data_IF_199896022467
#
_entry.id   IF_199896022467
#
_cell.length_a   1.000
_cell.length_b   1.000
_cell.length_c   1.000
_cell.angle_alpha   90.00
_cell.angle_beta   90.00
_cell.angle_gamma   90.00
#
_symmetry.space_group_name_H-M   'P 1'
#
loop_
_entity.id
_entity.type
_entity.pdbx_description
1 polymer ?
#
# COMPACT_ATOMS: atom_id res chain seq x y z
N UNK A 1 0.33 24.74 -6.41
CA UNK A 1 -0.01 23.56 -5.47
C UNK A 1 -1.65 24.10 -5.46
N UNK A 2 -2.00 22.87 -5.76
CA UNK A 2 -3.71 23.04 -5.80
C UNK A 2 -4.39 23.05 -4.51
N UNK A 3 -5.43 23.17 -4.39
CA UNK A 3 -6.18 23.02 -2.66
C UNK A 3 -6.34 21.24 -2.22
N UNK A 4 -6.43 20.32 -2.88
CA UNK A 4 -5.80 18.79 -2.50
C UNK A 4 -4.86 18.61 -2.20
N UNK A 5 -3.86 18.96 -3.04
CA UNK A 5 -2.14 18.89 -2.94
C UNK A 5 -1.86 19.18 -1.52
N UNK A 6 -2.57 21.10 -1.40
CA UNK A 6 -2.26 20.99 0.18
C UNK A 6 -3.11 20.34 1.72
N UNK A 7 -3.93 19.80 1.36
CA UNK A 7 -4.32 18.88 2.55
C UNK A 7 -4.39 17.91 2.35
N UNK A 8 -3.71 17.03 0.73
CA UNK A 8 -3.16 15.84 1.30
C UNK A 8 -1.54 16.00 1.86
N UNK A 9 -0.78 17.43 1.92
CA UNK A 9 0.41 17.17 1.89
C UNK A 9 -0.15 17.87 3.63
N UNK A 10 -1.06 18.14 4.08
CA UNK A 10 -1.18 18.68 5.68
C UNK A 10 -1.46 17.26 6.69
N UNK A 11 -2.54 15.96 5.37
CA UNK A 11 -2.72 15.21 5.82
C UNK A 11 -0.98 14.13 6.05
N UNK A 12 -0.07 14.38 5.52
CA UNK A 12 1.06 13.59 5.57
C UNK A 12 1.43 14.00 6.62
N UNK A 13 1.15 15.83 7.41
CA UNK A 13 2.08 15.80 8.85
C UNK A 13 1.59 15.18 9.85
N UNK A 14 0.53 13.96 9.85
CA UNK A 14 -0.06 13.57 10.68
C UNK A 14 -1.52 13.88 11.01
N UNK A 15 -2.01 14.59 9.99
CA UNK A 15 -3.65 15.34 10.28
C UNK A 15 -4.31 14.07 9.69
N UNK A 16 -4.65 13.32 9.02
CA UNK A 16 -5.07 12.50 8.33
C UNK A 16 -6.33 12.43 8.86
N UNK A 17 -7.05 11.84 9.85
CA UNK A 17 -8.32 11.99 9.99
C UNK A 17 -9.09 13.35 10.30
N UNK A 18 -8.64 14.74 10.84
CA UNK A 18 -8.52 15.93 10.71
C UNK A 18 -8.94 16.17 9.05
N UNK A 19 -8.46 15.77 8.02
CA UNK A 19 -7.87 16.62 7.25
C UNK A 19 -8.95 15.21 6.37
N UNK A 20 -9.90 13.93 6.43
CA UNK A 20 -10.67 13.36 5.26
C UNK A 20 -11.76 13.93 5.42
N UNK A 21 -12.77 14.83 5.94
CA UNK A 21 -14.02 15.79 5.98
C UNK A 21 -13.48 16.41 4.66
N UNK A 22 -12.90 17.11 4.07
CA UNK A 22 -12.56 18.33 3.23
C UNK A 22 -11.91 17.24 2.05
N UNK A 23 -11.33 16.38 2.31
CA UNK A 23 -10.78 15.49 0.96
C UNK A 23 -12.11 14.74 0.35
N UNK A 24 -13.09 14.22 1.37
CA UNK A 24 -14.38 13.62 0.48
C UNK A 24 -15.14 14.67 0.01
N UNK A 25 -15.16 15.80 0.93
CA UNK A 25 -16.09 16.95 0.13
C UNK A 25 -15.54 17.05 -1.27
N UNK A 26 -14.12 17.32 -1.53
CA UNK A 26 -13.64 17.68 -2.80
C UNK A 26 -14.07 16.22 -3.75
N UNK A 27 -13.78 15.08 -3.11
CA UNK A 27 -14.10 14.05 -4.00
C UNK A 27 -15.37 13.53 -4.46
N UNK A 28 -16.14 14.40 -3.80
CA UNK A 28 -17.60 14.07 -4.62
C UNK A 28 -18.66 15.86 -5.10
N UNK A 29 -17.30 16.85 -5.07
CA UNK A 29 -17.91 17.85 -5.14
C UNK A 29 -18.19 17.39 -6.84
N UNK A 30 -19.85 17.94 -7.16
CA UNK A 30 -20.37 18.08 -9.00
C UNK A 30 -20.05 19.07 -9.27
N UNK A 31 -19.34 18.55 -10.72
CA UNK A 31 -18.46 20.26 -11.41
C UNK A 31 -17.44 20.70 -10.86
N UNK A 32 -16.33 19.75 -10.01
CA UNK A 32 -15.54 20.21 -9.42
C UNK A 32 -14.50 19.82 -10.58
N UNK A 33 -12.98 21.06 -10.63
CA UNK A 33 -12.10 20.64 -11.62
C UNK A 33 -11.83 19.10 -11.17
N UNK A 34 -11.64 18.41 -12.29
CA UNK A 34 -11.25 16.67 -12.51
C UNK A 34 -9.93 16.61 -11.71
N UNK A 35 -8.99 17.02 -11.77
CA UNK A 35 -7.90 16.42 -11.30
C UNK A 35 -7.68 16.75 -10.24
N UNK A 36 -7.98 17.55 -9.52
CA UNK A 36 -8.30 17.92 -7.70
C UNK A 36 -9.22 16.54 -7.06
N UNK A 37 -10.24 16.59 -7.81
CA UNK A 37 -11.42 15.85 -7.15
C UNK A 37 -10.79 14.28 -7.00
N UNK A 38 -10.07 13.57 -8.22
CA UNK A 38 -9.40 12.53 -8.45
C UNK A 38 -8.59 12.21 -7.25
N UNK A 39 -7.09 13.15 -7.74
CA UNK A 39 -6.51 13.43 -6.33
C UNK A 39 -7.03 13.30 -5.00
N UNK A 40 -7.92 14.05 -4.45
CA UNK A 40 -8.54 13.68 -2.99
C UNK A 40 -9.28 12.33 -3.55
N UNK A 41 -10.20 11.82 -4.05
CA UNK A 41 -10.48 11.15 -3.60
C UNK A 41 -9.79 9.75 -3.44
N UNK A 42 -8.37 9.33 -3.95
CA UNK A 42 -7.44 8.74 -4.11
C UNK A 42 -6.65 8.96 -2.73
N UNK A 43 -6.12 9.97 -1.78
CA UNK A 43 -6.16 10.09 -0.40
C UNK A 43 -7.29 10.09 0.78
N UNK A 44 -8.29 10.01 0.20
CA UNK A 44 -9.36 9.66 1.11
C UNK A 44 -9.49 8.28 1.23
N UNK A 45 -9.86 7.63 0.01
CA UNK A 45 -9.63 6.16 0.52
C UNK A 45 -8.20 5.71 0.95
N UNK A 46 -7.13 6.02 0.77
CA UNK A 46 -6.18 5.58 1.52
C UNK A 46 -5.87 5.28 2.64
N UNK A 47 -6.58 7.31 3.21
CA UNK A 47 -7.22 7.08 4.94
C UNK A 47 -8.59 6.05 5.06
N UNK A 48 -9.53 6.17 4.72
CA UNK A 48 -10.82 5.21 5.09
C UNK A 48 -9.97 3.53 5.07
N UNK A 49 -8.61 3.48 4.33
CA UNK A 49 -8.46 1.92 4.75
C UNK A 49 -7.40 2.04 5.59
N UNK A 50 -7.26 3.24 6.83
CA UNK A 50 -6.60 3.06 7.93
C UNK A 50 -7.62 2.52 9.59
N UNK A 51 -8.95 3.60 8.42
CA UNK A 51 -10.01 3.81 9.75
C UNK A 51 -10.92 2.31 9.12
N UNK A 52 -10.54 1.42 8.62
CA UNK A 52 -11.42 0.08 8.43
C UNK A 52 -12.80 0.61 7.78
N UNK A 53 -13.03 1.71 6.90
CA UNK A 53 -13.77 2.10 6.16
C UNK A 53 -14.19 1.39 4.84
N UNK A 54 -13.46 -0.21 4.21
CA UNK A 54 -13.58 -0.35 3.28
C UNK A 54 -14.85 -0.15 2.05
N UNK A 55 -15.84 -0.53 2.64
CA UNK A 55 -17.24 0.23 1.94
C UNK A 55 -17.25 1.33 1.52
N UNK A 56 -17.17 1.95 2.61
CA UNK A 56 -17.03 3.69 1.92
C UNK A 56 -15.83 3.91 0.81
N UNK A 57 -14.74 3.62 1.20
CA UNK A 57 -13.44 3.39 0.02
C UNK A 57 -14.13 3.09 -1.47
N UNK A 58 -14.80 1.82 -1.40
CA UNK A 58 -15.31 1.03 -2.64
C UNK A 58 -16.28 2.20 -3.54
N UNK A 59 -17.57 2.65 -2.06
CA UNK A 59 -18.25 3.70 -2.73
C UNK A 59 -17.92 4.32 -3.63
N UNK A 60 -17.15 5.07 -2.58
CA UNK A 60 -16.19 6.23 -3.41
C UNK A 60 -15.53 6.08 -4.76
N UNK A 61 -14.59 5.10 -4.49
CA UNK A 61 -14.03 4.56 -6.15
C UNK A 61 -15.41 4.29 -7.07
N UNK A 62 -15.86 3.46 -6.88
CA UNK A 62 -16.90 3.83 -8.30
C UNK A 62 -17.98 4.35 -8.61
N UNK A 63 -18.43 5.66 -7.28
CA UNK A 63 -19.06 6.97 -7.58
C UNK A 63 -18.37 7.53 -8.42
N UNK A 64 -16.44 7.92 -7.83
CA UNK A 64 -15.78 8.70 -9.26
C UNK A 64 -15.49 8.40 -10.39
N UNK A 65 -15.82 7.16 -10.58
CA UNK A 65 -15.78 6.17 -11.65
C UNK A 65 -17.07 6.19 -12.77
N UNK A 66 -18.25 6.21 -11.93
CA UNK A 66 -19.25 6.15 -12.94
C UNK A 66 -19.40 7.45 -13.04
N UNK A 67 -19.13 9.14 -12.64
CA UNK A 67 -19.15 10.30 -12.84
C UNK A 67 -18.07 10.50 -13.79
N UNK A 68 -16.76 10.49 -13.68
CA UNK A 68 -15.29 11.24 -14.29
C UNK A 68 -15.00 10.39 -15.79
N UNK A 69 -15.34 8.36 -15.60
CA UNK A 69 -14.33 7.24 -16.08
C UNK A 69 -14.90 8.00 -17.85
N UNK A 70 -16.45 8.07 -18.21
CA UNK A 70 -16.76 8.35 -19.24
C UNK A 70 -15.41 9.57 -19.84
N UNK A 71 -15.28 10.41 -19.12
CA UNK A 71 -14.68 11.40 -20.25
C UNK A 71 -13.12 11.07 -20.01
N UNK A 72 -12.69 10.14 -19.66
CA UNK A 72 -10.99 9.58 -19.76
C UNK A 72 -10.11 11.08 -19.00
N UNK A 73 -8.99 11.02 -19.37
CA UNK A 73 -7.91 11.81 -18.74
C UNK A 73 -6.76 11.40 -17.68
N UNK A 74 -6.21 11.64 -16.99
CA UNK A 74 -4.94 11.00 -16.31
C UNK A 74 -5.60 9.90 -15.45
N UNK A 75 -6.76 10.67 -14.64
CA UNK A 75 -7.52 9.38 -13.74
C UNK A 75 -7.26 7.84 -14.41
N UNK A 76 -8.28 8.00 -15.53
CA UNK A 76 -8.17 6.50 -16.12
C UNK A 76 -6.57 5.89 -16.63
N UNK A 77 -5.51 6.49 -16.30
CA UNK A 77 -4.23 5.81 -16.96
C UNK A 77 -3.19 5.59 -15.01
N UNK A 78 -4.55 5.89 -13.84
CA UNK A 78 -3.72 5.10 -12.67
C UNK A 78 -4.81 4.32 -12.27
N UNK A 79 -4.68 3.03 -11.87
CA UNK A 79 -5.52 1.88 -11.21
C UNK A 79 -5.15 2.01 -9.71
N UNK A 80 -4.26 2.79 -8.43
CA UNK A 80 -4.43 2.34 -7.53
C UNK A 80 -4.75 4.12 -6.97
N UNK A 81 -5.20 3.99 -5.94
CA UNK A 81 -5.76 3.10 -4.96
C UNK A 81 -7.28 2.65 -5.10
N UNK A 82 -7.59 2.99 -6.09
CA UNK A 82 -8.99 2.78 -6.84
C UNK A 82 -9.26 1.34 -6.97
N UNK A 83 -8.35 0.20 -7.88
CA UNK A 83 -8.34 -0.87 -7.75
C UNK A 83 -8.26 -1.52 -6.75
N UNK A 84 -7.31 -1.58 -5.27
CA UNK A 84 -7.39 -2.16 -3.64
C UNK A 84 -8.67 -1.73 -3.28
N UNK A 85 -9.08 -0.44 -3.05
CA UNK A 85 -10.54 -0.24 -2.87
C UNK A 85 -11.61 -1.20 -3.23
N UNK A 86 -11.88 -1.38 -4.65
CA UNK A 86 -13.02 -2.05 -5.03
C UNK A 86 -12.75 -3.93 -4.51
N UNK A 87 -11.52 -4.18 -4.50
CA UNK A 87 -11.17 -5.95 -3.89
C UNK A 87 -11.20 -5.54 -2.29
N UNK A 88 -10.98 -4.62 -1.47
CA UNK A 88 -10.79 -4.39 0.22
C UNK A 88 -12.31 -4.60 0.20
N UNK A 89 -13.46 -4.15 -0.30
CA UNK A 89 -14.85 -3.56 -0.29
C UNK A 89 -15.55 -5.47 0.00
N UNK A 90 -14.84 -5.81 -1.02
CA UNK A 90 -15.31 -7.90 -1.12
C UNK A 90 -14.21 -8.29 0.43
N UNK A 91 -13.63 -7.74 0.42
CA UNK A 91 -12.40 -8.79 1.59
C UNK A 91 -13.13 -8.64 3.16
N UNK A 92 -12.93 -7.27 3.05
CA UNK A 92 -13.70 -6.54 4.43
C UNK A 92 -15.18 -6.13 4.51
N UNK A 93 -15.94 -6.54 3.70
CA UNK A 93 -16.90 -5.05 3.74
C UNK A 93 -18.36 -6.38 3.14
N UNK A 94 -17.93 -7.55 2.96
CA UNK A 94 -18.42 -8.36 2.04
C UNK A 94 -19.18 -7.64 0.97
N UNK A 95 -18.40 -7.08 -0.25
CA UNK A 95 -19.13 -6.32 -1.31
C UNK A 95 -18.33 -7.13 -2.74
N UNK A 96 -19.37 -7.70 -3.39
CA UNK A 96 -18.73 -8.78 -4.32
C UNK A 96 -18.05 -7.70 -5.44
N UNK A 97 -16.62 -7.75 -5.46
CA UNK A 97 -15.78 -6.58 -6.28
C UNK A 97 -15.75 -7.25 -7.71
N UNK A 98 -15.44 -8.19 -8.13
CA UNK A 98 -16.17 -8.77 -9.49
C UNK A 98 -17.23 -7.94 -10.45
N UNK A 99 -18.24 -7.97 -10.20
CA UNK A 99 -19.58 -7.33 -10.91
C UNK A 99 -18.80 -5.68 -11.12
N UNK A 100 -18.88 -5.18 -9.88
CA UNK A 100 -18.33 -3.75 -9.23
C UNK A 100 -17.03 -3.44 -10.45
N UNK A 101 -16.11 -4.08 -10.67
CA UNK A 101 -14.77 -4.12 -11.69
C UNK A 101 -15.55 -3.82 -12.99
N UNK A 102 -16.29 -5.02 -13.53
CA UNK A 102 -16.80 -4.88 -14.72
C UNK A 102 -17.74 -3.35 -15.08
N UNK A 103 -18.46 -3.05 -14.38
CA UNK A 103 -19.54 -2.13 -14.17
C UNK A 103 -18.67 -0.74 -13.93
N UNK A 104 -17.35 -0.62 -13.14
CA UNK A 104 -16.52 0.78 -13.78
C UNK A 104 -15.76 0.44 -14.71
N UNK A 105 -15.37 -0.29 -15.63
CA UNK A 105 -14.86 -0.99 -16.46
C UNK A 105 -15.45 -0.59 -18.09
N UNK A 106 -17.10 -0.58 -17.80
CA UNK A 106 -17.34 -0.09 -18.80
C UNK A 106 -17.54 1.43 -18.99
N UNK A 107 -17.65 2.01 -18.10
CA UNK A 107 -17.74 3.68 -17.78
C UNK A 107 -16.59 4.16 -18.44
N UNK A 108 -15.06 3.66 -18.48
CA UNK A 108 -14.05 3.84 -19.15
C UNK A 108 -13.62 3.83 -20.20
N UNK A 109 -13.15 4.80 -21.46
CA UNK A 109 -13.23 4.62 -22.64
C UNK A 109 -11.99 3.56 -22.88
N UNK A 110 -12.14 2.98 -24.07
CA UNK A 110 -11.18 1.98 -25.04
C UNK A 110 -9.61 2.75 -24.88
N UNK A 111 -8.77 1.15 -24.07
CA UNK A 111 -7.05 1.71 -24.79
C UNK A 111 -6.56 2.28 -23.62
N UNK A 112 -7.49 2.74 -22.40
CA UNK A 112 -7.04 3.19 -21.08
C UNK A 112 -6.60 1.74 -20.20
N UNK A 113 -5.95 2.34 -19.49
CA UNK A 113 -4.96 0.87 -18.55
C UNK A 113 -6.09 0.84 -17.74
N UNK A 114 -6.94 1.57 -16.75
CA UNK A 114 -7.44 1.54 -15.40
C UNK A 114 -8.44 0.74 -16.33
N UNK A 115 -9.01 0.80 -17.18
CA UNK A 115 -10.14 -0.10 -18.07
C UNK A 115 -9.84 -1.87 -18.43
N UNK A 116 -8.41 -2.08 -18.85
CA UNK A 116 -7.86 -2.91 -19.18
C UNK A 116 -7.60 -3.85 -17.67
N UNK A 117 -6.92 -3.46 -16.53
CA UNK A 117 -6.84 -3.94 -15.46
C UNK A 117 -8.22 -4.14 -14.59
N UNK A 118 -9.66 -3.31 -14.79
CA UNK A 118 -10.73 -4.29 -14.27
C UNK A 118 -11.31 -5.17 -14.84
N UNK A 119 -11.50 -5.01 -16.08
CA UNK A 119 -11.73 -6.38 -16.77
C UNK A 119 -10.73 -7.30 -16.55
N UNK A 120 -9.81 -7.31 -16.89
CA UNK A 120 -8.92 -8.80 -16.40
C UNK A 120 -9.44 -9.21 -14.78
N UNK A 121 -8.80 -7.95 -13.86
CA UNK A 121 -9.18 -8.41 -12.15
C UNK A 121 -10.85 -8.92 -12.72
N UNK A 122 -11.64 -8.52 -13.23
CA UNK A 122 -13.36 -9.25 -12.68
C UNK A 122 -13.22 -10.46 -13.25
N UNK A 123 -12.07 -11.15 -14.62
CA UNK A 123 -12.22 -12.51 -14.89
C UNK A 123 -11.60 -13.04 -13.61
N UNK A 124 -10.01 -12.82 -13.40
CA UNK A 124 -9.18 -13.48 -12.04
C UNK A 124 -9.39 -13.45 -11.26
N UNK A 125 -10.48 -12.69 -10.56
CA UNK A 125 -10.88 -12.67 -9.35
C UNK A 125 -11.40 -14.05 -9.00
N UNK A 126 -12.14 -14.56 -9.79
CA UNK A 126 -13.01 -15.89 -9.66
C UNK A 126 -11.71 -17.31 -9.72
N UNK A 127 -10.74 -16.68 -9.70
CA UNK A 127 -9.70 -17.96 -10.27
C UNK A 127 -9.05 -18.14 -9.11
N UNK A 128 -8.36 -16.90 -8.21
CA UNK A 128 -7.00 -17.09 -7.65
C UNK A 128 -7.69 -16.13 -5.81
N UNK A 129 -8.86 -15.57 -6.18
CA UNK A 129 -9.34 -15.15 -4.59
C UNK A 129 -9.12 -13.78 -4.72
N UNK A 130 -9.56 -13.19 -3.61
CA UNK A 130 -9.09 -11.51 -3.50
C UNK A 130 -7.36 -11.01 -3.00
N UNK A 131 -6.54 -11.81 -2.35
CA UNK A 131 -6.26 -11.47 -1.41
C UNK A 131 -4.91 -11.61 -2.32
N UNK A 132 -4.43 -12.66 -3.42
CA UNK A 132 -3.21 -12.67 -4.08
C UNK A 132 -3.25 -11.66 -5.07
N UNK A 133 -4.17 -10.84 -5.04
CA UNK A 133 -4.42 -9.62 -5.59
C UNK A 133 -4.51 -8.49 -5.31
N UNK A 134 -4.73 -8.10 -4.30
CA UNK A 134 -3.77 -7.16 -3.60
C UNK A 134 -2.47 -6.55 -3.45
N UNK A 135 -2.15 -5.58 -3.51
CA UNK A 135 -0.63 -4.89 -3.55
C UNK A 135 0.27 -5.48 -2.24
N UNK A 136 1.33 -5.51 -2.59
CA UNK A 136 2.41 -6.42 -1.82
C UNK A 136 1.89 -7.40 -1.39
N UNK A 137 1.37 -8.15 -2.21
CA UNK A 137 1.30 -9.89 -1.25
C UNK A 137 2.52 -10.67 -1.73
N UNK A 138 2.41 -11.48 -0.83
CA UNK A 138 3.90 -11.97 -0.26
C UNK A 138 3.66 -13.70 0.05
N UNK A 139 4.32 -14.79 -0.33
CA UNK A 139 4.65 -15.93 0.25
C UNK A 139 4.96 -16.38 1.82
N UNK A 140 4.31 -15.55 2.60
CA UNK A 140 4.34 -15.34 4.01
C UNK A 140 4.48 -16.27 4.46
N UNK A 141 5.74 -17.06 4.72
CA UNK A 141 5.82 -18.59 5.32
C UNK A 141 6.26 -19.96 4.26
N UNK A 142 6.05 -19.29 2.93
CA UNK A 142 6.81 -20.21 2.00
C UNK A 142 7.86 -20.66 2.12
N UNK A 143 8.03 -22.23 1.24
CA UNK A 143 9.49 -22.25 0.96
C UNK A 143 10.62 -21.52 0.88
N UNK A 144 12.00 -21.38 0.75
CA UNK A 144 12.89 -21.07 0.58
C UNK A 144 13.51 -21.37 -0.67
N UNK A 145 13.79 -20.37 -1.50
CA UNK A 145 14.26 -20.55 -2.62
C UNK A 145 15.51 -20.27 -3.23
N UNK A 146 16.05 -20.47 -3.90
CA UNK A 146 17.97 -20.57 -4.47
C UNK A 146 18.56 -19.01 -4.57
N UNK A 147 19.26 -18.91 -3.84
CA UNK A 147 20.20 -17.99 -4.19
C UNK A 147 20.85 -17.80 -5.83
N UNK A 148 20.77 -18.70 -6.67
CA UNK A 148 21.51 -18.65 -7.94
C UNK A 148 20.67 -17.60 -8.43
N UNK A 149 21.79 -16.84 -9.04
CA UNK A 149 21.05 -15.98 -10.16
C UNK A 149 20.37 -14.29 -9.51
N UNK A 150 20.19 -14.55 -8.24
CA UNK A 150 19.94 -13.80 -6.93
C UNK A 150 21.35 -12.29 -6.97
N UNK A 151 20.52 -11.05 -7.56
CA UNK A 151 21.61 -9.75 -7.12
C UNK A 151 22.12 -9.69 -5.60
N UNK A 152 23.02 -9.54 -5.59
CA UNK A 152 23.18 -9.78 -3.94
C UNK A 152 23.73 -10.73 -3.38
N UNK A 153 23.67 -11.78 -3.85
CA UNK A 153 23.86 -13.53 -3.48
C UNK A 153 24.97 -13.70 -2.81
N UNK A 154 25.96 -13.25 -3.27
CA UNK A 154 27.15 -13.42 -3.13
C UNK A 154 27.96 -12.44 -1.97
N UNK A 155 27.41 -11.36 -1.13
CA UNK A 155 27.15 -10.66 -0.21
C UNK A 155 26.23 -11.66 0.74
N UNK A 156 25.72 -12.19 0.61
CA UNK A 156 24.57 -12.72 2.25
C UNK A 156 25.60 -13.81 3.11
N UNK A 157 26.69 -14.00 2.51
CA UNK A 157 27.71 -15.08 3.64
C UNK A 157 28.64 -14.35 3.80
N UNK A 158 29.14 -12.59 3.94
CA UNK A 158 29.82 -11.46 4.10
C UNK A 158 29.41 -11.17 5.32
N UNK A 159 30.37 -10.90 5.94
CA UNK A 159 30.22 -10.36 7.50
C UNK A 159 29.21 -8.69 7.00
N UNK A 160 28.17 -8.41 8.20
CA UNK A 160 27.11 -7.41 7.13
C UNK A 160 28.15 -6.18 8.16
N UNK A 161 28.72 -6.04 8.76
CA UNK A 161 29.26 -4.90 9.18
C UNK A 161 30.81 -4.34 8.82
N UNK A 162 31.45 -5.21 7.53
CA UNK A 162 32.24 -4.97 6.42
C UNK A 162 31.69 -4.14 5.04
N UNK A 163 30.06 -4.58 5.16
CA UNK A 163 29.23 -4.40 3.71
C UNK A 163 29.06 -2.68 4.31
N UNK A 164 29.74 -1.47 3.29
CA UNK A 164 29.28 -0.76 2.52
C UNK A 164 27.26 -0.57 2.71
N UNK A 165 26.94 0.89 3.04
CA UNK A 165 25.38 0.84 2.76
C UNK A 165 24.51 0.18 1.38
N UNK A 166 24.95 0.08 0.51
CA UNK A 166 24.40 -0.82 -0.90
C UNK A 166 24.40 -1.56 -0.55
N UNK A 167 25.89 -2.34 -0.31
CA UNK A 167 25.71 -4.39 -0.31
C UNK A 167 24.69 -4.25 0.96
N UNK A 168 24.80 -3.57 2.04
CA UNK A 168 23.44 -3.90 3.12
C UNK A 168 22.34 -3.96 2.65
N UNK A 169 22.43 -3.64 1.41
CA UNK A 169 20.63 -2.97 1.40
C UNK A 169 20.68 -4.14 0.03
N UNK A 170 21.69 -4.71 -0.37
CA UNK A 170 21.30 -5.63 -1.45
C UNK A 170 21.40 -6.71 -1.08
N UNK A 171 21.95 -7.21 0.60
CA UNK A 171 22.05 -8.53 1.33
C UNK A 171 20.00 -8.63 1.52
N UNK A 172 19.75 -7.64 2.01
CA UNK A 172 18.45 -7.42 2.81
C UNK A 172 17.08 -7.97 1.29
N UNK A 173 17.69 -7.08 -0.08
CA UNK A 173 16.84 -7.53 -1.46
C UNK A 173 16.73 -9.58 -1.32
N UNK A 174 18.19 -9.46 -1.48
CA UNK A 174 18.34 -11.18 -1.70
C UNK A 174 17.94 -12.17 -0.79
N UNK A 175 17.90 -11.64 0.20
CA UNK A 175 17.09 -12.67 1.22
C UNK A 175 15.19 -12.25 0.88
N UNK A 176 14.96 -11.54 0.75
CA UNK A 176 13.20 -11.11 0.79
C UNK A 176 13.28 -11.95 -1.09
N UNK A 177 13.83 -11.51 -2.07
CA UNK A 177 14.13 -12.38 -3.51
C UNK A 177 13.74 -14.31 -3.39
N UNK A 178 14.72 -14.22 -2.37
CA UNK A 178 14.30 -15.77 -2.06
C UNK A 178 13.70 -16.49 -0.80
N UNK A 179 13.07 -15.74 -0.25
CA UNK A 179 12.37 -15.81 0.45
C UNK A 179 12.57 -16.73 2.23
N UNK A 180 13.90 -15.97 2.51
CA UNK A 180 14.66 -16.63 3.67
C UNK A 180 14.83 -16.16 4.43
N UNK A 181 13.58 -16.01 5.41
CA UNK A 181 13.00 -14.96 6.47
C UNK A 181 14.19 -15.81 7.90
N UNK A 182 14.45 -17.30 7.61
CA UNK A 182 15.31 -17.32 8.91
C UNK A 182 16.35 -16.69 9.07
N UNK A 183 17.22 -16.31 7.93
CA UNK A 183 18.48 -15.82 7.65
C UNK A 183 18.32 -13.99 7.64
N UNK A 184 17.08 -13.86 7.33
CA UNK A 184 16.95 -12.59 7.28
C UNK A 184 16.31 -11.95 9.14
N UNK A 185 15.76 -12.53 9.64
CA UNK A 185 15.40 -12.76 11.42
C UNK A 185 16.85 -12.73 12.28
N UNK A 186 17.50 -13.49 11.62
CA UNK A 186 19.14 -14.03 12.55
C UNK A 186 20.18 -12.65 12.08
N UNK A 187 19.89 -12.18 11.20
CA UNK A 187 20.62 -10.82 10.43
C UNK A 187 20.45 -9.79 11.57
N UNK A 188 19.08 -9.65 11.68
CA UNK A 188 17.83 -8.25 12.63
C UNK A 188 18.77 -8.70 13.68
N UNK A 189 18.56 -10.20 14.21
CA UNK A 189 19.32 -10.33 15.68
C UNK A 189 20.59 -10.21 16.20
N UNK A 190 21.67 -10.22 15.58
CA UNK A 190 22.57 -10.79 15.04
C UNK A 190 23.42 -8.86 15.06
N UNK A 191 22.54 -8.09 14.21
CA UNK A 191 23.35 -6.81 13.85
C UNK A 191 22.43 -5.69 14.67
N UNK A 192 21.52 -5.82 15.08
CA UNK A 192 20.43 -4.86 15.13
C UNK A 192 19.77 -3.94 14.05
N UNK A 193 20.21 -4.23 13.31
CA UNK A 193 19.86 -3.48 11.79
C UNK A 193 18.83 -3.83 11.19
N UNK A 194 17.81 -3.19 10.74
CA UNK A 194 16.48 -3.33 10.55
C UNK A 194 17.00 -3.08 8.84
N UNK A 195 15.95 -3.54 7.97
CA UNK A 195 16.11 -3.18 6.70
C UNK A 195 15.62 -1.87 6.12
N UNK A 196 16.21 -1.01 5.05
CA UNK A 196 16.14 0.43 4.74
C UNK A 196 14.93 0.63 4.08
N UNK A 197 14.26 -0.58 3.36
CA UNK A 197 13.26 -0.36 2.28
C UNK A 197 11.90 -0.93 3.06
N UNK A 198 11.00 -0.22 2.74
CA UNK A 198 9.70 0.03 3.45
C UNK A 198 8.85 -1.54 2.98
N UNK A 199 9.12 -2.51 1.66
CA UNK A 199 8.45 -3.39 1.41
C UNK A 199 9.46 -4.81 1.68
N UNK A 200 10.52 -4.47 1.78
CA UNK A 200 11.29 -5.61 2.86
C UNK A 200 10.57 -5.22 4.15
N UNK A 201 10.30 -4.48 5.04
CA UNK A 201 10.03 -4.05 6.40
C UNK A 201 8.36 -5.07 6.32
N UNK A 202 7.47 -4.70 5.29
CA UNK A 202 6.19 -5.13 5.46
C UNK A 202 6.61 -7.08 5.01
N UNK A 203 7.27 -7.22 4.15
CA UNK A 203 7.51 -8.88 3.80
C UNK A 203 8.04 -9.17 5.39
N UNK A 204 8.74 -8.92 6.27
CA UNK A 204 9.02 -9.23 7.39
C UNK A 204 8.16 -9.31 8.29
N UNK A 205 7.55 -8.24 8.23
CA UNK A 205 6.26 -7.76 9.14
C UNK A 205 5.29 -9.28 9.51
N UNK A 206 4.97 -9.66 8.10
CA UNK A 206 4.16 -10.55 7.63
C UNK A 206 4.22 -12.21 8.18
N UNK A 207 5.69 -12.31 7.69
CA UNK A 207 6.60 -13.61 8.72
C UNK A 207 6.30 -13.19 9.83
N UNK A 208 6.38 -12.38 10.75
CA UNK A 208 5.97 -12.18 12.13
C UNK A 208 4.62 -12.68 12.81
N UNK A 209 3.82 -12.39 11.47
CA UNK A 209 2.44 -12.36 11.47
C UNK A 209 2.23 -14.00 11.47
N UNK A 210 2.70 -14.61 10.42
CA UNK A 210 2.05 -15.67 10.26
C UNK A 210 2.53 -16.53 11.14
N UNK A 211 3.76 -16.41 12.34
CA UNK A 211 4.07 -17.22 13.56
C UNK A 211 3.70 -16.57 14.67
N UNK A 212 2.64 -15.50 14.56
CA UNK A 212 1.95 -15.16 15.57
C UNK A 212 3.15 -14.08 16.93
N UNK A 213 4.06 -13.74 16.17
CA UNK A 213 4.77 -12.90 16.70
C UNK A 213 4.50 -11.37 16.42
N UNK A 214 3.43 -10.69 17.11
CA UNK A 214 2.48 -9.31 17.47
C UNK A 214 3.69 -8.45 17.37
N UNK A 215 4.88 -8.21 18.46
CA UNK A 215 5.74 -7.60 18.80
C UNK A 215 6.45 -7.07 17.82
N UNK A 216 7.58 -7.91 17.16
CA UNK A 216 8.07 -8.02 16.00
C UNK A 216 7.44 -7.67 15.09
N UNK A 217 6.35 -7.74 14.35
CA UNK A 217 5.69 -7.39 13.71
C UNK A 217 5.26 -6.45 13.30
N UNK A 218 4.62 -5.46 14.76
CA UNK A 218 4.42 -3.98 14.89
C UNK A 218 5.84 -3.45 14.91
N UNK A 219 6.96 -4.13 15.18
CA UNK A 219 8.33 -2.93 15.29
C UNK A 219 9.03 -3.09 13.89
N UNK A 220 8.56 -3.96 12.92
CA UNK A 220 8.65 -4.12 11.22
C UNK A 220 7.92 -2.68 10.52
N UNK A 221 6.66 -2.77 11.52
CA UNK A 221 5.22 -1.73 10.24
C UNK A 221 5.86 -0.56 11.06
N UNK A 222 6.16 0.02 11.94
CA UNK A 222 6.70 1.30 12.73
C UNK A 222 7.56 1.70 11.97
N UNK A 223 9.05 0.75 12.01
CA UNK A 223 10.14 0.87 11.32
C UNK A 223 9.66 1.12 9.91
N UNK A 224 8.81 0.47 9.26
CA UNK A 224 8.53 0.84 7.74
C UNK A 224 7.51 2.27 7.08
N UNK A 225 7.11 2.73 8.77
CA UNK A 225 6.48 4.34 8.12
C UNK A 225 7.89 5.65 7.97
N UNK A 226 8.57 5.23 8.36
CA UNK A 226 10.16 5.97 8.61
C UNK A 226 10.43 6.01 7.13
N UNK A 227 10.07 4.77 6.48
CA UNK A 227 11.30 4.20 4.85
C UNK A 227 10.00 4.54 3.68
N UNK A 228 9.00 5.32 4.16
CA UNK A 228 7.71 4.94 2.84
C UNK A 228 7.99 6.52 2.34
N UNK A 229 8.07 6.47 0.73
CA UNK A 229 8.02 7.63 -0.08
C UNK A 229 6.69 7.98 -0.67
N UNK A 230 5.85 8.99 -1.08
CA UNK A 230 4.64 8.61 -2.00
C UNK A 230 5.43 8.58 -3.22
N UNK A 231 4.97 7.84 -3.61
CA UNK A 231 5.31 7.74 -5.61
C UNK A 231 4.47 8.70 -6.60
N UNK A 232 3.83 9.33 -5.97
CA UNK A 232 2.89 10.51 -6.64
C UNK A 232 2.20 11.19 -5.43
N UNK A 233 2.22 12.79 -6.20
CA UNK A 233 1.99 13.55 -5.18
C UNK A 233 0.54 13.82 -4.30
N UNK A 234 -0.39 12.76 -4.73
CA UNK A 234 -1.85 12.74 -4.11
C UNK A 234 -1.84 11.08 -3.30
N UNK A 235 -0.53 10.61 -3.25
CA UNK A 235 -0.62 9.48 -2.23
C UNK A 235 -0.51 9.75 -0.47
N UNK A 236 -1.03 9.51 -0.13
CA UNK A 236 -1.45 10.37 1.72
C UNK A 236 -0.58 9.46 2.48
N UNK A 237 -0.92 8.21 2.24
CA UNK A 237 -0.47 7.08 3.13
C UNK A 237 -0.44 5.93 2.83
N UNK A 238 0.55 4.79 3.17
CA UNK A 238 0.50 3.52 2.52
C UNK A 238 -0.53 3.28 3.20
N UNK A 239 -1.01 1.99 2.19
CA UNK A 239 -2.15 1.13 1.98
C UNK A 239 -1.94 -0.36 2.47
N UNK A 240 -0.89 -0.88 1.60
CA UNK A 240 -0.62 -2.47 2.32
C UNK A 240 -0.48 -2.79 3.36
N UNK A 241 -0.32 -2.39 4.68
CA UNK A 241 -0.45 -2.75 5.81
C UNK A 241 -1.94 -3.18 6.48
N UNK A 242 -2.62 -2.49 5.98
CA UNK A 242 -4.05 -2.30 6.62
C UNK A 242 -5.00 -2.86 5.20
N UNK A 243 -4.68 -3.71 4.08
CA UNK A 243 -5.26 -4.08 3.30
C UNK A 243 -4.48 -5.68 3.24
N UNK A 244 -3.31 -5.87 2.94
CA UNK A 244 -3.02 -7.63 3.22
C UNK A 244 -3.55 -7.89 4.57
N UNK A 245 -4.69 -9.51 4.36
CA UNK A 245 -4.92 -9.55 5.35
C UNK A 245 -4.05 -10.29 6.56
N UNK A 246 -3.12 -11.05 6.30
CA UNK A 246 -1.66 -11.35 6.98
C UNK A 246 -0.98 -10.37 8.00
N UNK A 247 -0.76 -8.81 6.89
CA UNK A 247 -0.03 -7.87 8.04
C UNK A 247 -0.96 -7.42 8.92
N UNK A 248 -2.40 -7.52 8.71
CA UNK A 248 -3.40 -7.05 10.03
C UNK A 248 -3.32 -7.28 11.19
N UNK A 249 -2.63 -9.01 10.90
CA UNK A 249 -2.77 -9.62 12.11
C UNK A 249 -2.02 -8.67 13.19
N UNK A 250 -0.91 -8.09 12.78
CA UNK A 250 0.19 -7.22 13.47
C UNK A 250 0.13 -5.57 13.24
N UNK A 251 -1.13 -5.14 12.59
CA UNK A 251 -1.41 -4.05 12.43
C UNK A 251 -2.37 -3.65 14.01
N UNK A 252 -1.32 -3.00 15.12
CA UNK A 252 -2.22 -3.10 16.41
C UNK A 252 -2.70 -1.69 16.74
N UNK A 253 -3.57 -0.85 17.66
CA UNK A 253 -3.83 0.30 17.62
C UNK A 253 -2.58 0.99 17.92
N UNK A 254 -1.96 0.65 18.12
CA UNK A 254 -0.17 1.77 18.39
C UNK A 254 0.19 1.47 16.72
N UNK A 255 0.35 0.70 16.13
CA UNK A 255 0.86 0.91 14.77
C UNK A 255 -0.51 1.68 14.04
N UNK A 256 -1.42 1.41 14.26
CA UNK A 256 -2.63 2.39 13.47
C UNK A 256 -2.46 3.72 14.66
N UNK A 257 -2.33 4.12 15.05
CA UNK A 257 -2.06 5.28 15.50
C UNK A 257 -0.93 5.99 15.44
N UNK A 258 0.17 5.23 15.31
CA UNK A 258 1.50 5.89 14.95
C UNK A 258 1.31 6.30 13.20
N UNK A 259 0.75 5.66 12.07
CA UNK A 259 0.48 5.89 11.25
C UNK A 259 -0.27 7.40 10.78
N UNK A 260 -1.72 7.59 11.43
CA UNK A 260 -2.52 8.32 11.43
C UNK A 260 -1.76 9.84 12.34
N UNK A 261 -1.37 9.57 13.03
CA UNK A 261 -0.63 10.46 13.68
C UNK A 261 0.45 11.61 13.60
N UNK A 262 1.63 10.60 13.26
CA UNK A 262 2.82 10.80 12.89
C UNK A 262 2.95 11.65 11.38
N UNK A 263 3.81 12.31 10.74
CA UNK A 263 4.22 12.81 9.27
C UNK A 263 5.07 12.00 9.33
N UNK A 264 5.01 11.88 7.65
CA UNK A 264 5.46 10.75 6.97
C UNK A 264 5.77 10.93 5.77
N UNK A 265 6.91 10.73 4.91
CA UNK A 265 7.72 10.76 3.76
C UNK A 265 8.05 12.12 3.33
N UNK A 266 8.23 13.02 2.63
CA UNK A 266 8.45 14.21 2.71
C UNK A 266 8.36 15.22 3.98
N UNK A 267 7.07 15.08 4.42
CA UNK A 267 6.49 15.91 5.61
C UNK A 267 7.28 16.11 6.59
N UNK A 268 7.77 14.20 7.12
CA UNK A 268 8.60 13.84 7.84
C UNK A 268 9.98 14.32 7.73
N UNK A 269 10.79 14.60 6.98
CA UNK A 269 12.02 15.31 6.84
C UNK A 269 12.08 16.38 6.80
N UNK A 270 10.82 16.68 6.88
CA UNK A 270 10.87 18.73 7.03
C UNK A 270 11.00 18.87 8.39
N UNK A 271 10.38 18.10 9.20
CA UNK A 271 10.48 18.65 10.54
C UNK A 271 11.44 18.27 11.40
N UNK A 272 12.69 17.32 10.82
CA UNK A 272 14.00 17.35 11.49
C UNK A 272 15.10 18.21 11.17
#
# INVERSE_FOLDING_TARGET
MNKSEKIISDARKGNFLADLPDLLEIATRKGGARGPVWEAAAAAVQILFWTGEFAQAADLTQDLIERDGPLGGELCDQSTPFRPALLAGQLYADEPAAPRLAACAERIPDGRYMRRDFEWLSQELPRQGVEPLLPCHSDWGGAVRPLDGVIGAGLVDRNYHELDRKQRRLVWEALSETNDFTRAHQLLTDTGEEPEQYSICLWMAGWYATRGEVEHGEQMLLAAHSRWWPFAKWDAIPDAPVLQPTLRLVVTDKVRDHYLTRPIGPEAQAAE
#
